data_IF_988539915279
#
_entry.id   IF_988539915279
#
_cell.length_a   1.000
_cell.length_b   1.000
_cell.length_c   1.000
_cell.angle_alpha   90.00
_cell.angle_beta   90.00
_cell.angle_gamma   90.00
#
_symmetry.space_group_name_H-M   'P 1'
#
loop_
_entity.id
_entity.type
_entity.pdbx_description
1 polymer ?
#
# COMPACT_ATOMS: atom_id res chain seq x y z
N UNK A 1 9.73 -33.54 15.56
CA UNK A 1 9.75 -32.12 16.50
C UNK A 1 9.27 -31.36 16.48
N UNK A 2 8.06 -30.64 17.23
CA UNK A 2 7.79 -29.56 17.41
C UNK A 2 8.00 -28.24 17.33
N UNK A 3 7.84 -27.33 16.88
CA UNK A 3 8.44 -26.07 16.30
C UNK A 3 8.54 -25.60 17.33
N UNK A 4 8.81 -24.43 18.77
CA UNK A 4 8.05 -24.10 19.55
C UNK A 4 7.97 -22.68 18.84
N UNK A 5 6.14 -22.40 19.21
CA UNK A 5 5.53 -21.14 18.86
C UNK A 5 6.41 -20.02 19.21
N UNK A 6 6.42 -18.69 18.55
CA UNK A 6 7.14 -17.47 19.02
C UNK A 6 5.80 -16.53 19.99
N UNK A 7 4.54 -17.07 20.16
CA UNK A 7 3.69 -16.73 20.51
C UNK A 7 3.48 -16.34 22.18
N UNK A 8 4.18 -14.90 22.30
CA UNK A 8 4.27 -14.07 23.46
C UNK A 8 3.18 -13.36 23.46
N UNK A 9 2.25 -12.82 24.57
CA UNK A 9 1.26 -12.09 25.11
C UNK A 9 2.00 -10.09 24.60
N UNK A 10 1.70 -9.72 23.67
CA UNK A 10 1.87 -8.52 23.24
C UNK A 10 2.71 -7.92 24.65
N UNK A 11 3.77 -7.53 24.95
CA UNK A 11 4.71 -6.98 25.92
C UNK A 11 4.61 -5.42 25.16
N UNK A 12 3.50 -4.69 24.49
CA UNK A 12 3.40 -3.34 24.78
C UNK A 12 2.51 -2.49 25.46
N UNK A 13 2.92 -1.43 25.74
CA UNK A 13 2.51 -0.74 26.80
C UNK A 13 1.49 0.12 26.07
N UNK A 14 0.06 -0.59 25.92
CA UNK A 14 -1.16 0.87 25.56
C UNK A 14 -1.30 1.58 26.16
N UNK A 15 -1.42 1.44 27.32
CA UNK A 15 -1.96 2.77 28.11
C UNK A 15 -0.68 3.98 27.97
N UNK A 16 0.24 3.58 27.52
CA UNK A 16 1.55 4.86 27.41
C UNK A 16 1.46 5.34 26.09
N UNK A 17 1.06 4.39 25.18
CA UNK A 17 0.83 4.71 23.73
C UNK A 17 -0.16 5.81 23.62
N UNK A 18 -1.45 5.24 24.68
CA UNK A 18 -2.70 5.88 23.88
C UNK A 18 -2.04 7.49 24.52
N UNK A 19 -1.64 7.51 25.51
CA UNK A 19 -1.97 8.76 26.51
C UNK A 19 -0.56 9.63 25.86
N UNK A 20 0.26 9.01 24.56
CA UNK A 20 1.18 9.77 24.47
C UNK A 20 0.82 10.74 23.50
N UNK A 21 1.54 12.04 23.56
CA UNK A 21 1.37 13.23 22.56
C UNK A 21 2.99 13.22 21.60
N UNK A 22 2.16 13.52 20.31
CA UNK A 22 3.36 13.55 19.32
C UNK A 22 4.54 14.10 19.68
N UNK A 23 4.74 15.21 20.32
CA UNK A 23 6.13 15.50 21.15
C UNK A 23 6.85 15.18 21.61
N UNK A 24 5.88 13.79 22.39
CA UNK A 24 6.57 13.01 22.99
C UNK A 24 7.44 11.61 22.47
N UNK A 25 7.28 11.42 20.78
CA UNK A 25 7.46 10.13 20.17
C UNK A 25 9.04 10.58 19.94
N UNK A 26 9.84 9.55 20.36
CA UNK A 26 11.26 9.46 19.60
C UNK A 26 11.81 8.73 18.20
N UNK A 27 12.13 10.19 17.57
CA UNK A 27 12.18 10.33 16.22
C UNK A 27 14.04 10.08 16.17
N UNK A 28 14.89 9.23 16.88
CA UNK A 28 16.34 9.20 17.18
C UNK A 28 16.68 8.40 15.84
N UNK A 29 16.18 7.18 15.92
CA UNK A 29 16.10 5.99 14.67
C UNK A 29 15.60 6.30 13.64
N UNK A 30 14.55 6.95 13.64
CA UNK A 30 13.66 7.02 12.20
C UNK A 30 13.33 8.60 12.04
N UNK A 31 14.68 9.51 11.81
CA UNK A 31 13.70 10.51 11.44
C UNK A 31 13.20 11.18 10.82
N UNK A 32 12.30 12.17 10.50
CA UNK A 32 11.12 12.90 9.82
C UNK A 32 12.08 13.11 8.58
N UNK A 33 11.06 12.22 7.21
CA UNK A 33 11.58 12.71 5.73
C UNK A 33 11.92 14.17 5.30
N UNK A 34 12.64 15.24 5.39
CA UNK A 34 12.60 16.62 4.72
C UNK A 34 11.51 16.42 3.41
N UNK A 35 11.08 17.45 2.68
CA UNK A 35 10.92 17.80 1.72
C UNK A 35 12.15 17.69 0.76
N UNK A 36 13.29 17.98 0.83
CA UNK A 36 14.60 17.71 0.24
C UNK A 36 14.88 16.16 -0.32
N UNK A 37 14.97 15.35 0.49
CA UNK A 37 14.79 13.81 0.55
C UNK A 37 13.94 13.61 0.11
N UNK A 38 12.33 14.33 0.11
CA UNK A 38 11.65 13.45 -0.59
C UNK A 38 11.63 13.76 -2.19
N UNK A 39 12.07 15.47 -2.48
CA UNK A 39 12.29 15.70 -3.61
C UNK A 39 12.83 14.47 -5.02
N UNK A 40 14.12 13.83 -4.14
CA UNK A 40 14.89 13.02 -4.77
C UNK A 40 14.40 11.54 -4.83
N UNK A 41 13.24 11.17 -4.47
CA UNK A 41 12.92 9.99 -4.21
C UNK A 41 12.37 9.38 -5.57
N UNK A 42 12.50 8.23 -5.30
CA UNK A 42 12.36 7.34 -6.48
C UNK A 42 11.51 6.23 -6.15
N UNK A 43 10.54 6.08 -6.96
CA UNK A 43 9.71 4.34 -6.49
C UNK A 43 10.63 3.83 -7.66
N UNK A 44 10.68 2.55 -6.70
CA UNK A 44 11.27 1.16 -6.79
C UNK A 44 10.38 0.24 -6.91
N UNK A 45 9.77 -0.61 -8.13
CA UNK A 45 9.50 -2.00 -8.26
C UNK A 45 10.74 -3.13 -8.50
N UNK A 46 10.31 -3.92 -7.78
CA UNK A 46 11.57 -5.36 -7.92
C UNK A 46 13.15 -4.72 -8.03
N UNK A 47 13.62 -3.53 -6.88
CA UNK A 47 14.33 -3.11 -7.40
C UNK A 47 14.85 -2.09 -8.42
N UNK A 48 14.29 -1.82 -9.13
CA UNK A 48 14.57 -1.19 -10.37
C UNK A 48 13.38 0.26 -10.47
N UNK A 49 14.27 1.21 -10.53
CA UNK A 49 13.58 2.29 -10.68
C UNK A 49 12.30 2.64 -11.56
N UNK A 50 11.41 3.15 -11.33
CA UNK A 50 10.20 3.47 -12.27
C UNK A 50 10.38 4.94 -12.59
N UNK A 51 10.29 5.32 -13.72
CA UNK A 51 10.02 6.74 -14.51
C UNK A 51 9.07 7.63 -13.66
N UNK A 52 9.16 8.87 -13.44
CA UNK A 52 8.18 9.72 -12.87
C UNK A 52 6.92 9.89 -13.76
N UNK A 53 5.89 10.23 -13.20
CA UNK A 53 4.96 10.19 -14.54
C UNK A 53 3.86 9.43 -15.33
N UNK A 54 3.20 9.56 -16.67
CA UNK A 54 2.70 8.57 -17.50
C UNK A 54 3.30 8.10 -18.15
N UNK A 55 3.30 6.62 -18.52
CA UNK A 55 3.96 6.17 -19.49
C UNK A 55 2.86 5.44 -20.57
N UNK A 56 3.57 6.03 -21.89
CA UNK A 56 2.65 5.01 -23.15
C UNK A 56 2.88 4.06 -23.10
N UNK A 57 1.50 3.11 -23.02
CA UNK A 57 1.53 1.54 -23.72
C UNK A 57 0.93 1.17 -24.16
N UNK A 58 1.07 0.11 -25.29
CA UNK A 58 0.27 -0.44 -26.53
C UNK A 58 -0.63 -1.46 -25.75
N UNK A 59 -1.94 -1.41 -24.77
CA UNK A 59 -2.53 -2.47 -24.10
C UNK A 59 -3.75 -2.84 -25.40
N UNK A 60 -3.87 -4.35 -25.05
CA UNK A 60 -5.11 -4.95 -26.01
C UNK A 60 -6.02 -4.74 -24.28
N UNK A 61 -7.48 -4.50 -25.11
CA UNK A 61 -8.41 -4.37 -24.33
C UNK A 61 -9.68 -5.13 -24.69
N UNK A 62 -10.91 -5.96 -24.01
CA UNK A 62 -12.17 -6.16 -24.64
C UNK A 62 -12.58 -5.04 -24.99
N UNK A 63 -13.49 -5.12 -26.13
CA UNK A 63 -14.06 -4.39 -26.77
C UNK A 63 -15.20 -3.74 -26.25
N UNK A 64 -16.33 -4.57 -25.15
CA UNK A 64 -16.85 -4.52 -24.28
C UNK A 64 -16.71 -3.28 -23.20
N UNK A 65 -15.14 -3.13 -22.59
CA UNK A 65 -14.45 -2.99 -21.29
C UNK A 65 -13.93 -1.28 -22.00
N UNK A 66 -13.36 -1.31 -23.34
CA UNK A 66 -13.22 -0.29 -23.81
C UNK A 66 -14.33 0.78 -24.31
N UNK A 67 -15.82 0.15 -24.81
CA UNK A 67 -17.10 1.18 -24.63
C UNK A 67 -17.35 1.30 -23.68
N UNK A 68 -17.69 0.56 -22.57
CA UNK A 68 -17.89 1.13 -21.05
C UNK A 68 -17.10 2.21 -20.97
N UNK A 69 -15.66 2.04 -20.55
CA UNK A 69 -15.20 3.25 -20.06
C UNK A 69 -15.28 4.67 -21.11
N UNK A 70 -15.22 4.24 -22.71
CA UNK A 70 -15.96 5.71 -23.36
C UNK A 70 -16.86 6.12 -22.97
N UNK A 71 -18.26 5.35 -22.73
CA UNK A 71 -19.29 6.29 -22.52
C UNK A 71 -19.11 7.17 -20.91
N UNK A 72 -18.37 6.35 -20.14
CA UNK A 72 -18.45 6.79 -18.71
C UNK A 72 -17.45 8.13 -18.75
N UNK A 73 -16.46 8.15 -19.53
CA UNK A 73 -15.39 8.87 -19.82
C UNK A 73 -15.41 10.07 -20.73
N UNK A 74 -16.98 10.31 -20.91
CA UNK A 74 -17.09 11.36 -22.54
C UNK A 74 -16.01 11.32 -23.86
N UNK A 75 -15.29 10.51 -23.62
CA UNK A 75 -14.38 10.57 -24.88
C UNK A 75 -13.14 10.91 -24.67
N UNK A 76 -12.93 12.25 -23.71
CA UNK A 76 -11.87 12.75 -23.41
C UNK A 76 -10.91 12.01 -22.04
N UNK A 77 -11.95 11.43 -21.36
CA UNK A 77 -11.25 10.94 -19.95
C UNK A 77 -11.15 9.52 -19.97
N UNK A 78 -11.31 8.58 -20.58
CA UNK A 78 -11.94 6.73 -20.80
C UNK A 78 -10.25 6.48 -20.07
N UNK A 79 -9.20 6.96 -20.69
CA UNK A 79 -7.70 6.59 -20.28
C UNK A 79 -7.83 6.92 -18.43
N UNK A 80 -7.68 8.03 -18.09
CA UNK A 80 -8.28 8.25 -16.78
C UNK A 80 -8.62 7.05 -15.84
N UNK A 81 -10.37 7.04 -16.27
CA UNK A 81 -10.57 5.70 -15.74
C UNK A 81 -10.39 4.34 -15.97
N UNK A 82 -9.38 4.16 -16.64
CA UNK A 82 -8.61 2.89 -16.18
C UNK A 82 -7.79 2.75 -15.84
N UNK A 83 -7.00 4.01 -15.46
CA UNK A 83 -5.97 3.62 -14.86
C UNK A 83 -6.52 3.99 -13.33
N UNK A 84 -7.18 4.67 -13.24
CA UNK A 84 -7.65 4.78 -11.91
C UNK A 84 -8.26 3.53 -11.05
N UNK A 85 -9.18 2.59 -12.32
CA UNK A 85 -9.43 1.35 -11.39
C UNK A 85 -8.53 0.37 -11.56
N UNK A 86 -7.16 0.39 -12.53
CA UNK A 86 -6.48 -0.63 -12.12
C UNK A 86 -5.62 0.15 -10.98
N UNK A 87 -5.19 0.90 -10.83
CA UNK A 87 -5.03 1.51 -8.93
C UNK A 87 -5.80 0.82 -7.94
N UNK A 88 -6.96 0.99 -8.22
CA UNK A 88 -8.00 0.33 -7.21
C UNK A 88 -7.78 -1.46 -6.89
N UNK A 89 -7.79 -1.68 -8.02
CA UNK A 89 -6.87 -3.08 -8.14
C UNK A 89 -6.05 -3.36 -7.54
N UNK A 90 -5.15 -3.07 -7.63
CA UNK A 90 -3.56 -3.08 -6.75
C UNK A 90 -3.85 -2.80 -5.84
N UNK A 91 -4.45 -1.86 -5.25
CA UNK A 91 -4.79 -1.29 -3.52
C UNK A 91 -5.55 -2.71 -3.23
N UNK A 92 -6.46 -3.17 -3.37
CA UNK A 92 -7.79 -4.19 -3.00
C UNK A 92 -6.57 -5.58 -2.47
N UNK A 93 -5.59 -5.71 -3.86
CA UNK A 93 -5.06 -7.12 -3.97
C UNK A 93 -3.90 -6.82 -2.57
N UNK A 94 -3.60 -5.77 -2.22
CA UNK A 94 -2.67 -5.78 -1.28
C UNK A 94 -3.30 -5.64 -0.23
N UNK A 95 -4.51 -4.76 0.33
CA UNK A 95 -4.91 -4.63 1.36
C UNK A 95 -5.23 -6.72 2.04
N UNK A 96 -5.91 -6.93 1.14
CA UNK A 96 -6.64 -8.52 1.29
C UNK A 96 -5.45 -9.35 1.68
N UNK A 97 -4.40 -9.25 1.04
CA UNK A 97 -2.98 -9.85 1.64
C UNK A 97 -2.68 -9.86 2.88
N UNK A 98 -2.24 -8.18 3.42
CA UNK A 98 -2.28 -7.50 5.21
C UNK A 98 -3.31 -8.09 5.90
N UNK A 99 -4.41 -7.93 5.59
CA UNK A 99 -5.60 -8.17 6.05
C UNK A 99 -5.31 -9.91 6.23
N UNK A 100 -5.08 -10.27 5.64
CA UNK A 100 -4.43 -12.26 5.65
C UNK A 100 -3.55 -12.33 6.87
N UNK A 101 -2.74 -11.44 6.76
CA UNK A 101 -1.20 -12.07 7.61
C UNK A 101 -1.52 -11.79 8.91
N UNK A 102 -2.23 -9.96 9.18
CA UNK A 102 -2.65 -9.65 10.18
C UNK A 102 -3.50 -10.68 11.45
N UNK A 103 -4.72 -10.93 10.17
CA UNK A 103 -5.44 -12.05 11.27
C UNK A 103 -4.81 -13.32 11.37
N UNK A 104 -3.89 -14.11 10.61
CA UNK A 104 -3.00 -15.07 10.71
C UNK A 104 -2.27 -14.80 12.06
N UNK A 105 -1.82 -13.58 11.74
CA UNK A 105 -0.57 -13.34 13.22
C UNK A 105 -1.05 -13.30 14.86
N UNK A 106 -2.84 -12.46 14.89
CA UNK A 106 -3.61 -12.43 16.01
C UNK A 106 -4.03 -13.63 15.77
N UNK A 107 -4.99 -14.64 15.50
CA UNK A 107 -5.58 -15.97 15.42
C UNK A 107 -4.15 -16.80 15.70
N UNK A 108 -3.06 -16.78 15.64
CA UNK A 108 -1.81 -17.58 16.40
C UNK A 108 -1.27 -17.13 17.07
N UNK A 109 -1.86 -15.73 18.19
CA UNK A 109 -1.55 -15.25 18.86
C UNK A 109 -2.14 -15.62 20.34
N UNK A 110 -3.67 -15.78 20.00
CA UNK A 110 -4.94 -16.08 21.07
C UNK A 110 -5.01 -17.59 21.51
N UNK A 111 -3.72 -18.69 21.50
CA UNK A 111 -3.55 -19.65 21.57
C UNK A 111 -2.40 -19.93 22.92
#
# INVERSE_FOLDING_TARGET
>A
MSKKSTSKASQTDWKHLHNMRDEDIDLSEIPEVTAEQMAGAVLRLGGKPVPKGKVRVNLTLDAGVAAYFKTQGGGRNFQKLINEALKAKIREQRLENILRRVIREELHGVG
#
